data_IF_297383478472
#
_entry.id   IF_297383478472
#
_cell.length_a   1.000
_cell.length_b   1.000
_cell.length_c   1.000
_cell.angle_alpha   90.00
_cell.angle_beta   90.00
_cell.angle_gamma   90.00
#
_symmetry.space_group_name_H-M   'P 1'
#
loop_
_entity.id
_entity.type
_entity.pdbx_description
1 polymer ?
#
# COMPACT_ATOMS: atom_id res chain seq x y z
N UNK A 1 0.88 34.89 -2.13
CA UNK A 1 0.96 33.93 -2.92
C UNK A 1 -0.16 32.76 -3.03
N UNK A 2 -0.71 32.54 -3.88
CA UNK A 2 -1.67 31.77 -3.94
C UNK A 2 -1.45 30.56 -3.49
N UNK A 3 -2.82 29.67 -2.40
CA UNK A 3 -2.89 28.14 -2.12
C UNK A 3 -2.44 27.60 -2.99
N UNK A 4 -2.98 27.53 -3.91
CA UNK A 4 -2.64 26.62 -5.74
C UNK A 4 -1.79 26.38 -5.96
N UNK A 5 -0.88 27.50 -5.79
CA UNK A 5 0.40 26.81 -6.22
C UNK A 5 1.16 26.70 -4.71
N UNK A 6 1.21 26.68 -4.10
CA UNK A 6 1.66 26.21 -2.98
C UNK A 6 1.03 24.42 -2.90
N UNK A 7 0.44 24.13 -2.92
CA UNK A 7 -0.63 22.48 -3.36
C UNK A 7 0.11 21.80 -3.88
N UNK A 8 0.46 22.54 -5.29
CA UNK A 8 0.91 22.00 -6.29
C UNK A 8 2.32 21.82 -5.55
N UNK A 9 3.26 22.99 -5.91
CA UNK A 9 4.93 22.93 -5.30
C UNK A 9 4.80 21.63 -4.04
N UNK A 10 4.05 21.48 -3.28
CA UNK A 10 3.87 21.09 -2.41
C UNK A 10 4.05 19.05 -2.43
N UNK A 11 3.47 19.35 -3.41
CA UNK A 11 2.75 17.54 -4.48
C UNK A 11 4.23 17.54 -5.09
N UNK A 12 4.86 18.11 -5.82
CA UNK A 12 5.67 17.95 -6.96
C UNK A 12 7.19 17.47 -5.85
N UNK A 13 7.26 18.22 -5.04
CA UNK A 13 8.37 18.12 -4.30
C UNK A 13 8.00 16.58 -3.34
N UNK A 14 7.10 16.58 -2.56
CA UNK A 14 7.13 15.16 -2.21
C UNK A 14 7.10 14.28 -3.48
N UNK A 15 6.84 13.94 -4.16
CA UNK A 15 6.72 13.20 -5.67
C UNK A 15 8.01 12.69 -5.95
N UNK A 16 8.80 13.93 -5.77
CA UNK A 16 10.28 13.76 -6.32
C UNK A 16 11.28 13.03 -5.61
N UNK A 17 11.21 13.89 -3.99
CA UNK A 17 11.42 13.07 -2.85
C UNK A 17 11.19 11.65 -2.72
N UNK A 18 9.93 11.06 -2.88
CA UNK A 18 9.94 9.79 -2.86
C UNK A 18 10.55 8.96 -4.03
N UNK A 19 10.23 9.47 -5.12
CA UNK A 19 11.09 9.13 -6.18
C UNK A 19 12.78 8.83 -6.14
N UNK A 20 13.24 9.67 -5.01
CA UNK A 20 14.78 9.64 -5.05
C UNK A 20 15.25 8.15 -3.81
N UNK A 21 14.16 8.38 -2.67
CA UNK A 21 14.61 7.83 -1.40
C UNK A 21 13.64 6.88 -1.50
N UNK A 22 12.93 5.79 -2.52
CA UNK A 22 12.23 4.78 -2.41
C UNK A 22 13.28 3.61 -2.38
N UNK A 23 13.18 2.58 -1.84
CA UNK A 23 13.91 1.45 -2.59
C UNK A 23 13.54 0.33 -3.60
N UNK A 24 14.18 0.67 -4.83
CA UNK A 24 13.85 0.18 -5.73
C UNK A 24 13.98 -1.81 -6.16
N UNK A 25 14.61 -2.12 -4.63
CA UNK A 25 14.76 -3.76 -4.49
C UNK A 25 13.50 -4.01 -4.05
N UNK A 26 13.20 -3.10 -2.72
CA UNK A 26 11.71 -3.38 -1.88
C UNK A 26 10.69 -3.60 -3.11
N UNK A 27 10.41 -2.27 -3.95
CA UNK A 27 9.46 -2.59 -5.18
C UNK A 27 9.85 -4.14 -6.18
N UNK A 28 10.51 -4.45 -6.40
CA UNK A 28 10.81 -5.37 -7.13
C UNK A 28 10.93 -6.86 -6.48
N UNK A 29 10.86 -6.81 -4.88
CA UNK A 29 10.17 -7.79 -4.40
C UNK A 29 8.74 -7.99 -4.32
N UNK A 30 8.12 -6.58 -4.03
CA UNK A 30 6.80 -6.46 -4.06
C UNK A 30 6.38 -7.16 -4.96
N UNK A 31 6.45 -6.77 -6.44
CA UNK A 31 6.18 -7.28 -7.83
C UNK A 31 6.37 -8.92 -7.40
N UNK A 32 7.41 -8.91 -7.12
CA UNK A 32 7.48 -10.65 -7.41
C UNK A 32 6.54 -11.18 -6.89
N UNK A 33 6.10 -11.15 -5.47
CA UNK A 33 4.94 -11.37 -4.47
C UNK A 33 3.83 -11.34 -5.16
N UNK A 34 3.37 -9.91 -5.56
CA UNK A 34 2.33 -9.90 -6.41
C UNK A 34 2.07 -11.04 -7.44
N UNK A 35 3.02 -10.78 -8.68
CA UNK A 35 2.92 -11.79 -9.72
C UNK A 35 2.89 -13.10 -9.65
N UNK A 36 3.01 -13.99 -7.81
CA UNK A 36 2.75 -15.53 -7.92
C UNK A 36 1.38 -15.26 -7.20
N UNK A 37 1.09 -14.21 -6.46
CA UNK A 37 -0.33 -14.48 -5.34
C UNK A 37 -1.51 -15.51 -6.07
N UNK A 38 -1.42 -16.27 -5.36
CA UNK A 38 -3.22 -16.39 -5.39
C UNK A 38 -4.25 -15.74 -5.45
N UNK A 39 -4.11 -15.13 -4.40
CA UNK A 39 -5.34 -13.82 -4.13
C UNK A 39 -4.62 -12.80 -3.72
N UNK A 40 -5.15 -11.28 -4.06
CA UNK A 40 -4.43 -10.16 -3.33
C UNK A 40 -5.32 -9.41 -2.58
N UNK A 41 -5.11 -9.06 -1.05
CA UNK A 41 -6.27 -8.22 -0.43
C UNK A 41 -5.62 -7.02 -0.58
N UNK A 42 -6.38 -5.89 -0.58
CA UNK A 42 -5.62 -5.06 -0.35
C UNK A 42 -6.47 -3.70 0.49
N UNK A 43 -5.80 -2.85 1.82
CA UNK A 43 -6.71 -2.94 2.95
C UNK A 43 -6.29 -1.40 3.36
N UNK A 44 -6.46 -0.61 3.76
CA UNK A 44 -6.13 0.64 4.45
C UNK A 44 -7.43 1.12 5.02
N UNK A 45 -7.36 2.36 5.94
CA UNK A 45 -8.55 3.10 6.19
C UNK A 45 -8.42 4.29 6.80
N UNK A 46 -9.27 5.91 6.67
CA UNK A 46 -9.56 6.43 6.03
C UNK A 46 -8.80 7.03 5.26
N UNK A 47 -8.12 8.05 4.49
CA UNK A 47 -7.61 8.39 3.50
C UNK A 47 -6.62 7.18 2.66
N UNK A 48 -6.07 6.37 3.67
CA UNK A 48 -5.60 4.98 2.75
C UNK A 48 -6.62 4.18 2.56
N UNK A 49 -7.73 4.35 3.10
CA UNK A 49 -8.89 3.25 2.09
C UNK A 49 -8.89 3.21 0.95
N UNK A 50 -9.15 5.18 0.36
CA UNK A 50 -8.92 5.17 -0.87
C UNK A 50 -8.35 4.54 -1.83
N UNK A 51 -7.14 4.99 -1.70
CA UNK A 51 -5.94 4.32 -2.11
C UNK A 51 -5.94 2.67 -2.53
N UNK A 52 -6.33 2.23 -1.33
CA UNK A 52 -6.43 0.56 -1.18
C UNK A 52 -7.50 -0.02 -2.75
N UNK A 53 -8.96 1.06 -2.77
CA UNK A 53 -9.74 0.86 -3.47
C UNK A 53 -9.20 1.32 -5.21
N UNK A 54 -8.21 1.89 -4.50
CA UNK A 54 -7.50 2.46 -6.01
C UNK A 54 -6.96 1.25 -6.82
N UNK A 55 -5.67 0.55 -5.96
CA UNK A 55 -5.27 -0.34 -5.98
C UNK A 55 -6.44 -2.04 -6.86
N UNK A 56 -7.31 -2.07 -5.70
CA UNK A 56 -7.93 -2.59 -6.17
C UNK A 56 -8.77 -2.78 -7.71
N UNK A 57 -9.09 -1.61 -8.10
CA UNK A 57 -9.65 -1.09 -9.32
C UNK A 57 -8.33 -1.55 -10.46
N UNK A 58 -7.15 -1.00 -10.26
CA UNK A 58 -5.93 -1.04 -11.05
C UNK A 58 -5.29 -2.94 -11.15
N UNK A 59 -5.81 -3.63 -10.27
CA UNK A 59 -5.21 -5.52 -10.30
C UNK A 59 -6.28 -6.08 -10.74
N UNK A 60 -7.54 -5.91 -10.72
CA UNK A 60 -8.80 -6.39 -10.83
C UNK A 60 -9.20 -6.73 -12.18
N UNK A 61 -8.47 -5.96 -13.28
CA UNK A 61 -8.55 -6.31 -14.61
C UNK A 61 -7.65 -7.50 -14.87
N UNK A 62 -6.60 -7.35 -13.94
CA UNK A 62 -5.65 -8.79 -13.87
C UNK A 62 -6.54 -10.32 -13.74
N UNK A 63 -5.94 -11.10 -14.03
CA UNK A 63 -6.40 -12.56 -14.32
C UNK A 63 -6.45 -13.29 -12.16
N UNK A 64 -6.00 -12.25 -11.53
CA UNK A 64 -5.93 -13.10 -9.81
C UNK A 64 -6.81 -12.53 -9.26
N UNK A 65 -7.47 -13.09 -8.45
CA UNK A 65 -9.02 -12.68 -7.23
C UNK A 65 -8.38 -11.64 -6.34
N UNK A 66 -9.16 -10.75 -6.45
CA UNK A 66 -8.26 -9.18 -5.41
C UNK A 66 -9.52 -8.49 -4.69
N UNK A 67 -9.30 -8.72 -3.47
CA UNK A 67 -9.92 -8.21 -2.23
C UNK A 67 -10.34 -7.25 -1.50
N UNK A 68 -11.53 -6.19 -1.30
CA UNK A 68 -10.92 -4.77 -0.31
C UNK A 68 -12.31 -5.12 -0.10
N UNK A 69 -11.95 -4.10 1.32
CA UNK A 69 -12.96 -3.89 2.14
C UNK A 69 -12.54 -2.53 2.99
N UNK A 70 -13.77 -1.52 3.30
CA UNK A 70 -13.26 -0.41 3.94
C UNK A 70 -14.19 -1.16 5.68
N UNK A 71 -14.73 -1.97 5.76
CA UNK A 71 -15.09 -2.43 6.96
C UNK A 71 -14.11 -3.17 7.83
N UNK A 72 -13.88 -2.95 9.08
CA UNK A 72 -12.68 -4.06 10.01
C UNK A 72 -12.82 -5.05 10.42
N UNK A 73 -14.15 -5.48 10.27
CA UNK A 73 -14.78 -7.09 10.22
C UNK A 73 -14.52 -7.73 9.42
N UNK A 74 -14.76 -7.05 8.36
CA UNK A 74 -14.73 -7.97 7.00
C UNK A 74 -12.93 -7.97 6.62
N UNK A 75 -12.59 -7.56 6.50
CA UNK A 75 -10.73 -6.93 6.80
C UNK A 75 -10.25 -8.22 7.49
N UNK A 76 -10.77 -8.27 8.87
CA UNK A 76 -10.04 -9.28 9.93
C UNK A 76 -10.77 -10.69 9.24
N UNK A 77 -11.89 -10.84 9.08
CA UNK A 77 -12.16 -12.27 8.09
C UNK A 77 -11.46 -12.75 7.07
N UNK A 78 -11.36 -11.57 6.31
CA UNK A 78 -9.98 -12.07 5.07
C UNK A 78 -9.09 -12.51 5.79
N UNK A 79 -8.03 -11.48 6.79
CA UNK A 79 -6.91 -12.02 7.08
C UNK A 79 -7.32 -13.70 7.75
N UNK A 80 -8.49 -13.77 8.20
CA UNK A 80 -8.72 -14.86 9.18
C UNK A 80 -8.46 -16.27 8.09
N UNK A 81 -9.23 -15.74 6.94
CA UNK A 81 -9.43 -16.77 5.93
C UNK A 81 -8.33 -17.25 5.09
N UNK A 82 -6.75 -16.65 5.16
CA UNK A 82 -5.69 -16.52 4.38
C UNK A 82 -5.47 -17.54 4.25
N UNK A 83 -4.22 -18.16 3.47
CA UNK A 83 -3.99 -19.49 2.67
C UNK A 83 -2.02 -19.15 2.35
N UNK A 84 -1.36 -20.46 2.32
CA UNK A 84 -0.24 -20.16 1.78
C UNK A 84 -0.69 -19.51 0.16
N UNK A 85 0.46 -18.67 -0.31
CA UNK A 85 -0.02 -17.69 -1.43
C UNK A 85 -0.20 -16.77 -1.68
N UNK A 86 -1.35 -16.18 -0.74
CA UNK A 86 -1.98 -15.35 -0.08
C UNK A 86 -1.23 -14.22 0.11
N UNK A 87 -1.63 -12.98 -0.97
CA UNK A 87 -0.54 -12.03 -0.03
C UNK A 87 -1.77 -10.06 0.34
N UNK A 88 -1.65 -10.04 1.02
CA UNK A 88 -1.88 -9.11 1.98
C UNK A 88 -1.38 -7.37 1.59
N UNK A 89 -1.67 -6.67 1.16
CA UNK A 89 -1.20 -5.12 1.21
C UNK A 89 -2.01 -4.56 2.04
N UNK A 90 -1.40 -3.72 3.13
CA UNK A 90 -1.60 -2.98 3.84
C UNK A 90 -1.02 -1.73 3.76
N UNK A 91 -2.10 -0.62 4.39
CA UNK A 91 -1.64 0.79 3.23
C UNK A 91 -2.13 1.73 4.48
N UNK A 92 -0.63 2.16 5.39
CA UNK A 92 -0.89 3.53 6.29
C UNK A 92 0.28 4.02 6.11
N UNK A 93 0.02 5.57 6.24
CA UNK A 93 0.93 6.74 6.04
C UNK A 93 1.96 6.64 7.48
N UNK A 94 0.85 6.48 8.74
CA UNK A 94 1.52 6.25 9.97
C UNK A 94 2.16 5.50 10.06
N UNK A 95 1.65 3.93 9.86
CA UNK A 95 1.92 2.41 10.47
C UNK A 95 1.45 2.09 11.93
N UNK A 96 0.91 3.03 12.47
CA UNK A 96 0.43 2.75 13.89
C UNK A 96 -0.55 2.40 14.09
N UNK A 97 -1.40 2.63 13.17
CA UNK A 97 -3.18 1.79 13.56
C UNK A 97 -3.15 0.36 13.90
N UNK A 98 -3.53 0.33 15.31
CA UNK A 98 -3.53 -0.73 16.17
C UNK A 98 -4.60 -1.72 14.67
N UNK A 99 -5.30 -1.48 14.10
CA UNK A 99 -6.36 -2.21 13.46
C UNK A 99 -5.38 -3.23 12.72
N UNK A 100 -4.89 -2.51 11.27
CA UNK A 100 -3.82 -2.66 10.58
C UNK A 100 -2.54 -3.57 10.67
N UNK A 101 -2.32 -3.43 12.29
CA UNK A 101 -0.98 -4.00 12.87
C UNK A 101 -1.61 -5.81 13.45
N UNK A 102 -2.63 -5.56 13.59
CA UNK A 102 -3.47 -6.83 13.84
C UNK A 102 -3.57 -7.19 12.77
N UNK A 103 -3.87 -6.73 11.84
CA UNK A 103 -4.33 -7.36 9.77
C UNK A 103 -3.06 -8.14 9.55
N UNK A 104 -1.63 -7.51 9.90
CA UNK A 104 -0.23 -7.86 9.36
C UNK A 104 -0.55 -9.16 10.24
N UNK A 105 -0.42 -9.11 11.66
CA UNK A 105 -0.55 -10.42 12.42
C UNK A 105 -1.19 -11.77 12.25
N UNK A 106 -2.48 -11.05 12.07
CA UNK A 106 -3.64 -12.20 11.61
C UNK A 106 -3.03 -12.96 9.96
N UNK A 107 -3.02 -11.87 9.28
CA UNK A 107 -3.03 -12.52 7.78
C UNK A 107 -1.28 -13.79 7.72
N UNK A 108 -0.29 -13.33 8.35
CA UNK A 108 0.98 -14.01 8.69
C UNK A 108 0.72 -15.43 9.34
N UNK A 109 0.02 -15.28 10.49
CA UNK A 109 -0.65 -16.45 11.25
C UNK A 109 -1.02 -17.14 10.61
N UNK A 110 -1.65 -17.04 9.18
CA UNK A 110 -2.42 -18.03 8.08
C UNK A 110 -1.85 -17.70 7.05
N UNK A 111 -0.45 -18.08 7.25
CA UNK A 111 0.25 -18.29 6.12
C UNK A 111 0.60 -17.31 5.37
N UNK A 112 -0.39 -15.86 5.12
CA UNK A 112 0.06 -15.30 3.85
C UNK A 112 1.35 -14.15 4.00
N UNK A 113 1.45 -13.62 2.46
CA UNK A 113 2.44 -12.38 2.65
C UNK A 113 2.34 -11.57 3.02
N UNK A 114 2.40 -10.47 3.97
CA UNK A 114 2.07 -9.15 4.03
C UNK A 114 3.24 -8.06 3.29
N UNK A 115 2.43 -6.96 2.10
CA UNK A 115 3.27 -5.71 1.92
C UNK A 115 2.54 -4.68 2.80
N UNK A 116 3.85 -4.36 3.43
CA UNK A 116 3.07 -2.82 3.83
C UNK A 116 3.76 -1.85 2.79
N UNK A 117 3.11 -0.97 2.34
CA UNK A 117 3.08 0.63 2.14
C UNK A 117 3.16 1.68 3.59
N UNK A 118 3.66 1.98 4.03
CA UNK A 118 4.05 2.70 5.64
C UNK A 118 5.25 3.77 5.55
N UNK A 119 5.39 4.09 6.67
CA UNK A 119 6.89 4.76 6.97
C UNK A 119 7.94 3.65 7.55
N UNK A 120 8.76 4.25 7.55
CA UNK A 120 10.01 3.26 7.88
C UNK A 120 10.06 3.14 9.71
N UNK A 121 10.47 2.32 10.16
CA UNK A 121 10.58 2.25 11.64
C UNK A 121 9.38 1.73 12.81
N UNK A 122 8.03 2.14 11.78
CA UNK A 122 6.87 1.83 12.53
C UNK A 122 6.59 0.45 12.78
N UNK A 123 5.34 0.15 13.86
CA UNK A 123 4.75 -0.93 14.07
C UNK A 123 4.80 -2.07 13.08
N UNK A 124 3.88 -1.60 11.96
CA UNK A 124 2.94 -2.02 10.36
C UNK A 124 4.05 -2.62 9.99
N UNK A 125 5.38 -1.34 9.74
CA UNK A 125 6.60 -2.14 8.82
C UNK A 125 7.34 -2.83 9.38
N UNK A 126 6.83 -3.13 11.04
CA UNK A 126 8.02 -4.61 11.39
C UNK A 126 7.21 -5.93 11.10
N UNK A 127 6.10 -5.61 11.35
CA UNK A 127 4.94 -6.73 11.32
C UNK A 127 4.79 -7.59 9.75
N UNK A 128 5.07 -6.63 9.00
CA UNK A 128 5.20 -7.04 7.21
C UNK A 128 6.03 -8.19 7.00
N UNK A 129 5.88 -8.75 5.74
CA UNK A 129 6.93 -9.69 5.22
C UNK A 129 7.61 -8.93 4.68
N UNK A 130 7.18 -7.80 4.49
CA UNK A 130 7.87 -6.58 3.20
C UNK A 130 7.34 -5.12 3.50
N UNK A 131 8.50 -4.21 3.98
CA UNK A 131 7.68 -2.90 3.88
C UNK A 131 8.17 -2.03 2.77
N UNK A 132 7.39 -1.54 2.14
CA UNK A 132 7.77 -0.48 1.32
C UNK A 132 7.68 0.67 1.62
N UNK A 133 8.86 1.39 2.23
CA UNK A 133 8.80 3.15 3.28
C UNK A 133 8.47 4.06 2.60
N UNK A 134 7.89 4.89 2.93
CA UNK A 134 7.29 6.11 1.93
C UNK A 134 7.83 7.14 2.88
N UNK A 135 8.98 7.54 3.04
CA UNK A 135 9.42 9.03 4.24
C UNK A 135 8.25 10.25 3.56
N UNK A 136 7.23 10.70 3.89
CA UNK A 136 6.38 11.87 3.83
C UNK A 136 6.09 12.49 4.91
N UNK A 137 7.04 13.66 4.92
CA UNK A 137 6.42 15.22 5.88
C UNK A 137 5.28 15.01 5.26
N UNK A 138 4.67 14.64 6.34
CA UNK A 138 3.41 15.81 6.41
C UNK A 138 3.86 17.05 7.35
N UNK A 139 2.99 17.95 6.66
CA UNK A 139 2.90 19.64 7.06
C UNK A 139 1.47 19.56 7.93
N UNK A 140 1.61 19.66 9.27
CA UNK A 140 0.89 19.59 10.17
C UNK A 140 -0.34 20.67 10.45
N UNK A 141 0.28 21.57 9.84
CA UNK A 141 -0.58 23.17 9.47
C UNK A 141 -1.13 22.92 8.27
N UNK A 142 -1.37 22.12 7.72
CA UNK A 142 -2.36 22.18 6.56
C UNK A 142 -3.12 20.72 6.80
N UNK A 143 -4.41 20.68 6.97
CA UNK A 143 -5.80 20.46 7.61
C UNK A 143 -6.21 18.77 7.30
N UNK A 144 -5.01 18.50 5.81
CA UNK A 144 -5.54 16.89 5.19
C UNK A 144 -4.25 16.46 4.55
N UNK A 145 -4.47 15.37 4.66
CA UNK A 145 -2.98 14.17 4.73
C UNK A 145 -2.82 13.79 2.89
N UNK A 146 -2.88 15.27 2.24
CA UNK A 146 -3.37 14.60 0.70
C UNK A 146 -1.99 14.72 -0.24
N UNK A 147 -0.74 14.85 0.44
CA UNK A 147 0.80 14.69 -0.11
C UNK A 147 0.82 12.84 0.07
N UNK A 148 0.64 12.32 1.28
CA UNK A 148 0.91 11.13 1.50
C UNK A 148 0.09 10.01 0.59
N UNK A 149 -1.40 10.42 0.57
CA UNK A 149 -2.15 10.00 -0.37
C UNK A 149 -1.38 10.12 -1.84
N UNK A 150 -0.77 10.94 -2.25
CA UNK A 150 -0.49 11.10 -3.99
C UNK A 150 0.54 10.25 -3.81
N UNK A 151 1.28 10.17 -2.84
CA UNK A 151 2.49 9.45 -2.88
C UNK A 151 2.63 7.95 -2.99
N UNK A 152 1.13 7.76 -2.08
CA UNK A 152 0.83 6.53 -1.98
C UNK A 152 0.54 5.41 -3.24
N UNK A 153 -0.51 6.45 -3.80
CA UNK A 153 -1.24 6.50 -5.02
C UNK A 153 -0.04 5.94 -6.65
N UNK A 154 0.85 7.09 -6.17
CA UNK A 154 1.70 6.33 -7.27
C UNK A 154 3.01 5.47 -6.79
N UNK A 155 2.78 4.96 -5.88
CA UNK A 155 3.71 3.50 -5.70
C UNK A 155 2.92 2.18 -6.08
N UNK A 156 1.25 2.51 -6.14
CA UNK A 156 -0.02 1.75 -6.42
C UNK A 156 0.27 1.58 -8.01
N UNK A 157 0.76 3.11 -8.74
CA UNK A 157 0.63 2.78 -10.32
C UNK A 157 2.22 1.92 -10.82
N UNK A 158 3.07 2.24 -9.87
CA UNK A 158 4.25 1.64 -10.37
C UNK A 158 4.19 0.04 -9.79
N UNK A 159 3.77 -0.62 -8.93
CA UNK A 159 3.77 -1.60 -8.58
C UNK A 159 2.86 -2.62 -9.82
N UNK A 160 1.10 -1.89 -10.21
CA UNK A 160 0.29 -2.43 -10.88
C UNK A 160 1.53 -2.31 -12.46
N UNK A 161 2.24 -1.29 -12.85
CA UNK A 161 3.31 -1.36 -14.09
C UNK A 161 3.85 -2.59 -13.92
N UNK A 162 4.93 -2.17 -12.84
CA UNK A 162 5.59 -3.81 -12.71
C UNK A 162 4.66 -5.22 -12.87
N UNK A 163 3.62 -5.43 -12.37
CA UNK A 163 2.93 -6.91 -12.40
C UNK A 163 2.69 -6.98 -13.49
N UNK A 164 2.29 -6.12 -14.23
CA UNK A 164 1.81 -6.03 -16.14
C UNK A 164 3.00 -6.58 -16.83
N UNK A 165 4.44 -6.04 -16.66
CA UNK A 165 5.42 -6.44 -17.78
C UNK A 165 5.88 -7.80 -17.27
N UNK A 166 5.88 -7.97 -15.79
CA UNK A 166 6.19 -9.62 -15.52
C UNK A 166 5.52 -10.55 -16.26
N UNK A 167 3.70 -10.20 -16.30
CA UNK A 167 2.77 -11.06 -16.75
C UNK A 167 2.80 -11.16 -18.16
N UNK A 168 3.87 -10.55 -18.78
CA UNK A 168 4.07 -9.98 -20.50
C UNK A 168 2.25 -9.76 -20.70
N UNK A 169 2.61 -8.03 -21.39
CA UNK A 169 1.48 -7.56 -21.63
C UNK A 169 0.94 -8.37 -22.98
N UNK A 170 -0.38 -8.41 -22.61
CA UNK A 170 -1.28 -9.17 -23.29
C UNK A 170 -2.10 -8.35 -23.86
#
# INVERSE_FOLDING_TARGET
ESYTGKIFESAMATLDHVRHSLDKSAINRAVDLLTQAKKIAFFGLGSSAAVAHDAMNKFFRFNVPVVYSDDIVLQRMSCMNCSDGDVVVLISHTGRTKNLVELAQLARENDAMVIALTSAGTPLAREATLAITLDVPEDTDIYMPMVSRLAQLTVIDVLATGFTLRRGAK
#
